data_IF_557547162292
#
_entry.id   IF_557547162292
#
_cell.length_a   1.000
_cell.length_b   1.000
_cell.length_c   1.000
_cell.angle_alpha   90.00
_cell.angle_beta   90.00
_cell.angle_gamma   90.00
#
_symmetry.space_group_name_H-M   'P 1'
#
loop_
_entity.id
_entity.type
_entity.pdbx_description
1 polymer ?
#
# COMPACT_ATOMS: atom_id res chain seq x y z
N UNK A 1 -15.20 21.44 18.64
CA UNK A 1 -14.41 20.04 18.24
C UNK A 1 -14.67 19.03 19.28
N UNK A 2 -15.47 18.97 20.70
CA UNK A 2 -16.19 18.35 20.91
C UNK A 2 -17.20 17.45 20.61
N UNK A 3 -18.25 18.25 19.89
CA UNK A 3 -19.52 17.82 18.81
C UNK A 3 -18.90 16.95 17.54
N UNK A 4 -17.60 16.92 17.00
CA UNK A 4 -17.33 16.40 15.63
C UNK A 4 -16.56 15.16 16.71
N UNK A 5 -16.09 14.66 17.85
CA UNK A 5 -15.69 13.60 18.30
C UNK A 5 -16.52 12.94 19.47
N UNK A 6 -17.93 13.93 19.44
CA UNK A 6 -18.99 12.97 19.71
C UNK A 6 -19.22 12.16 18.67
N UNK A 7 -19.72 12.87 17.29
CA UNK A 7 -20.56 12.15 16.43
C UNK A 7 -19.27 11.29 15.61
N UNK A 8 -17.83 11.66 15.51
CA UNK A 8 -16.71 10.35 15.06
C UNK A 8 -16.91 9.34 15.86
N UNK A 9 -17.29 9.64 17.34
CA UNK A 9 -17.23 8.31 18.04
C UNK A 9 -18.16 7.38 18.39
N UNK A 10 -19.61 8.48 17.69
CA UNK A 10 -21.13 7.42 17.26
C UNK A 10 -20.95 6.91 16.43
N UNK A 11 -20.19 7.35 15.23
CA UNK A 11 -20.32 5.81 13.83
C UNK A 11 -19.28 5.08 14.13
N UNK A 12 -18.28 5.49 15.20
CA UNK A 12 -17.29 4.08 15.03
C UNK A 12 -18.43 3.06 16.26
N UNK A 13 -18.90 3.47 16.87
CA UNK A 13 -20.37 2.65 18.23
C UNK A 13 -21.15 2.12 17.06
N UNK A 14 -21.21 2.88 16.20
CA UNK A 14 -22.35 1.64 15.28
C UNK A 14 -21.67 0.68 14.24
N UNK A 15 -20.46 0.91 13.84
CA UNK A 15 -19.70 0.47 12.89
C UNK A 15 -19.43 -0.90 13.74
N UNK A 16 -18.70 -0.83 14.92
CA UNK A 16 -18.71 -1.87 15.87
C UNK A 16 -19.66 -2.84 16.53
N UNK A 17 -20.96 -2.39 16.32
CA UNK A 17 -22.48 -2.94 16.55
C UNK A 17 -22.93 -3.80 15.20
N UNK A 18 -22.61 -3.30 13.86
CA UNK A 18 -22.82 -3.50 12.80
C UNK A 18 -21.35 -5.25 12.37
N UNK A 19 -20.90 -5.20 13.01
CA UNK A 19 -19.23 -6.48 13.26
C UNK A 19 -20.13 -7.19 14.06
N UNK A 20 -20.52 -6.80 15.10
CA UNK A 20 -21.34 -8.07 15.92
C UNK A 20 -22.41 -8.66 15.90
N UNK A 21 -23.58 -7.88 14.95
CA UNK A 21 -24.25 -8.49 14.34
C UNK A 21 -24.36 -9.44 13.44
N UNK A 22 -23.19 -8.84 12.06
CA UNK A 22 -23.20 -10.01 10.98
C UNK A 22 -22.30 -11.08 12.01
N UNK A 23 -21.87 -11.58 13.30
CA UNK A 23 -21.63 -12.63 13.61
C UNK A 23 -22.53 -13.68 14.62
N UNK A 24 -23.22 -12.96 14.40
CA UNK A 24 -24.67 -13.64 15.23
C UNK A 24 -25.54 -14.36 14.73
N UNK A 25 -25.47 -14.34 12.95
CA UNK A 25 -26.24 -14.77 11.82
C UNK A 25 -25.80 -15.92 11.41
N UNK A 26 -24.61 -16.77 11.76
CA UNK A 26 -24.90 -18.19 10.98
C UNK A 26 -24.84 -19.81 12.68
N UNK A 27 -25.90 -19.37 13.15
CA UNK A 27 -26.36 -20.71 14.14
C UNK A 27 -27.60 -20.61 14.11
N UNK A 28 -28.14 -21.47 13.07
CA UNK A 28 -29.08 -22.31 13.83
C UNK A 28 -30.48 -22.65 12.59
N UNK A 29 -30.04 -24.21 11.94
CA UNK A 29 -31.07 -24.84 11.10
C UNK A 29 -31.54 -26.08 11.95
N UNK A 30 -32.99 -26.69 11.59
CA UNK A 30 -33.17 -27.39 11.91
C UNK A 30 -34.38 -27.88 13.49
N UNK A 31 -34.91 -27.58 13.00
CA UNK A 31 -35.84 -28.82 12.78
C UNK A 31 -37.85 -28.40 12.83
N UNK A 32 -38.18 -29.52 11.74
CA UNK A 32 -39.73 -29.03 11.44
C UNK A 32 -40.60 -30.28 12.15
N UNK A 33 -41.39 -29.71 12.78
CA UNK A 33 -43.01 -30.28 13.05
C UNK A 33 -44.19 -29.88 13.86
N UNK A 34 -45.34 -29.71 13.53
CA UNK A 34 -46.49 -29.86 13.61
C UNK A 34 -47.11 -29.21 14.79
N UNK A 35 -48.20 -27.68 14.75
CA UNK A 35 -49.72 -28.22 14.97
C UNK A 35 -50.34 -27.11 15.72
N UNK A 36 -51.27 -26.40 14.79
CA UNK A 36 -52.36 -25.94 15.55
C UNK A 36 -52.88 -24.92 16.90
N UNK A 37 -53.64 -24.04 16.69
CA UNK A 37 -54.56 -23.20 17.48
C UNK A 37 -53.80 -22.51 18.74
N UNK A 38 -54.00 -21.32 18.74
CA UNK A 38 -55.30 -20.55 19.05
C UNK A 38 -55.30 -19.26 18.85
N UNK A 39 -56.96 -18.77 18.98
CA UNK A 39 -57.44 -17.63 18.96
C UNK A 39 -57.18 -16.62 20.43
N UNK A 40 -55.91 -15.53 20.37
CA UNK A 40 -56.73 -14.62 21.46
C UNK A 40 -56.63 -13.17 21.29
N UNK A 41 -57.16 -11.96 21.34
CA UNK A 41 -57.08 -10.85 21.90
C UNK A 41 -56.37 -10.11 22.53
N UNK A 42 -55.50 -9.16 22.55
CA UNK A 42 -56.14 -7.91 22.96
C UNK A 42 -55.43 -6.39 22.36
N UNK A 43 -56.53 -5.56 21.89
CA UNK A 43 -56.28 -4.02 21.84
C UNK A 43 -55.39 -3.58 22.60
N UNK A 44 -53.91 -2.15 22.65
CA UNK A 44 -53.60 -1.34 22.58
C UNK A 44 -53.27 -0.42 21.97
N UNK A 45 -53.57 0.82 21.82
CA UNK A 45 -53.45 2.13 21.37
C UNK A 45 -51.59 2.26 20.98
N UNK A 46 -51.18 2.32 19.96
CA UNK A 46 -49.57 3.00 19.96
C UNK A 46 -50.10 4.28 19.31
N UNK A 47 -50.53 5.78 19.96
CA UNK A 47 -50.08 6.98 19.46
C UNK A 47 -48.41 7.33 18.57
N UNK A 48 -48.91 7.37 17.03
CA UNK A 48 -48.07 7.26 16.32
C UNK A 48 -47.20 9.10 16.45
N UNK A 49 -46.08 8.98 17.30
CA UNK A 49 -44.95 9.78 17.46
C UNK A 49 -44.22 9.93 16.21
N UNK A 50 -44.49 11.11 15.08
CA UNK A 50 -43.82 11.22 13.87
C UNK A 50 -42.54 11.85 14.68
N UNK A 51 -41.74 10.65 14.60
CA UNK A 51 -39.84 10.79 14.61
C UNK A 51 -39.68 11.77 13.25
N UNK A 52 -40.12 12.77 13.16
CA UNK A 52 -39.27 13.34 12.19
C UNK A 52 -37.48 13.22 12.07
N UNK A 53 -37.23 12.45 11.40
CA UNK A 53 -35.83 11.91 11.19
C UNK A 53 -35.09 13.01 10.95
N UNK A 54 -34.37 13.83 11.97
CA UNK A 54 -33.47 14.92 12.07
C UNK A 54 -32.25 13.99 10.59
N UNK A 55 -32.75 14.47 9.59
CA UNK A 55 -31.71 14.23 9.09
C UNK A 55 -30.53 15.21 9.01
N UNK A 56 -29.26 14.54 8.98
CA UNK A 56 -27.97 15.01 10.50
C UNK A 56 -27.76 16.10 9.58
N UNK A 57 -27.87 17.62 9.90
CA UNK A 57 -26.81 18.88 9.87
C UNK A 57 -26.25 18.60 9.13
N UNK A 58 -25.09 17.70 9.47
CA UNK A 58 -23.64 17.48 8.63
C UNK A 58 -23.47 17.09 7.24
N UNK A 59 -24.81 16.43 6.78
CA UNK A 59 -25.11 16.03 5.63
C UNK A 59 -25.11 17.40 4.71
N UNK A 60 -25.60 18.88 5.49
CA UNK A 60 -25.72 19.89 4.46
C UNK A 60 -24.66 20.45 4.65
N UNK A 61 -23.75 21.10 5.28
CA UNK A 61 -22.34 21.69 5.38
C UNK A 61 -21.80 21.82 4.00
N UNK A 62 -21.60 23.05 3.88
CA UNK A 62 -20.93 23.63 2.35
C UNK A 62 -19.32 23.24 2.23
N UNK A 63 -19.12 22.73 1.19
CA UNK A 63 -17.84 21.65 0.45
C UNK A 63 -16.83 22.63 1.07
N UNK A 64 -16.42 24.10 1.27
CA UNK A 64 -15.69 24.71 1.45
C UNK A 64 -15.40 24.68 3.37
N UNK A 65 -16.94 25.10 4.05
CA UNK A 65 -16.67 24.59 4.99
C UNK A 65 -15.95 22.97 5.71
N UNK A 66 -16.31 22.73 4.83
CA UNK A 66 -16.23 20.99 5.11
C UNK A 66 -14.43 20.68 4.91
N UNK A 67 -13.76 21.65 3.84
CA UNK A 67 -12.60 21.42 3.23
C UNK A 67 -12.05 22.06 4.96
N UNK A 68 -11.98 23.08 5.34
CA UNK A 68 -11.84 24.09 6.15
C UNK A 68 -11.47 22.66 7.68
N UNK A 69 -12.75 22.07 7.63
CA UNK A 69 -12.88 21.15 9.22
C UNK A 69 -11.66 20.13 9.05
N UNK A 70 -11.93 19.67 8.06
CA UNK A 70 -10.68 19.00 7.56
C UNK A 70 -9.18 18.54 7.36
N UNK A 71 -8.93 20.07 7.07
CA UNK A 71 -8.00 21.05 6.95
C UNK A 71 -7.19 21.01 8.78
N UNK A 72 -8.28 21.60 9.78
CA UNK A 72 -7.80 21.34 10.47
C UNK A 72 -7.40 19.99 11.32
N UNK A 73 -8.10 19.11 11.67
CA UNK A 73 -7.89 17.71 12.11
C UNK A 73 -6.75 17.36 11.20
N UNK A 74 -6.51 17.50 9.82
CA UNK A 74 -5.19 17.22 9.16
C UNK A 74 -3.79 18.19 9.54
N UNK A 75 -4.16 19.04 9.89
CA UNK A 75 -3.53 20.09 11.21
C UNK A 75 -2.82 19.22 12.45
N UNK A 76 -3.77 19.07 13.32
CA UNK A 76 -3.87 18.52 14.40
C UNK A 76 -3.59 17.10 14.50
N UNK A 77 -3.21 16.23 13.23
CA UNK A 77 -2.65 14.53 13.42
C UNK A 77 -1.83 14.71 12.21
N UNK A 78 -0.73 14.80 13.10
CA UNK A 78 0.92 14.41 12.65
C UNK A 78 0.92 13.25 12.35
N UNK A 79 0.72 12.11 12.58
CA UNK A 79 1.23 11.27 13.39
C UNK A 79 -0.14 9.72 13.10
N UNK A 80 0.07 8.50 13.01
CA UNK A 80 -0.85 7.68 13.27
C UNK A 80 -0.35 6.87 14.41
N UNK A 81 -1.74 6.68 15.67
CA UNK A 81 -2.65 6.29 14.61
C UNK A 81 -3.46 7.29 15.14
N UNK A 82 -3.53 8.93 15.40
CA UNK A 82 -4.09 10.33 15.51
C UNK A 82 -5.30 10.37 14.20
N UNK A 83 -4.41 10.22 12.98
CA UNK A 83 -4.70 10.34 11.58
C UNK A 83 -5.60 9.13 11.20
N UNK A 84 -6.72 8.20 12.55
CA UNK A 84 -7.48 7.62 12.16
C UNK A 84 -8.76 8.30 11.72
N UNK A 85 -8.80 9.68 12.51
CA UNK A 85 -10.12 10.58 12.16
C UNK A 85 -10.23 11.12 11.20
N UNK A 86 -9.10 11.37 10.04
CA UNK A 86 -9.30 11.83 8.76
C UNK A 86 -9.62 10.47 8.10
N UNK A 87 -9.60 9.29 8.12
CA UNK A 87 -10.26 8.33 7.20
C UNK A 87 -11.71 8.46 7.88
N UNK A 88 -12.21 8.47 9.16
CA UNK A 88 -13.51 8.58 9.45
C UNK A 88 -14.46 9.19 8.90
N UNK A 89 -13.31 10.46 8.75
CA UNK A 89 -13.97 11.53 7.88
C UNK A 89 -14.69 11.16 6.58
N UNK A 90 -13.46 10.43 6.10
CA UNK A 90 -14.03 10.18 4.30
C UNK A 90 -14.72 9.07 4.21
N UNK A 91 -15.23 8.56 5.51
CA UNK A 91 -16.12 7.30 5.69
C UNK A 91 -17.79 7.81 6.18
N UNK A 92 -17.81 9.41 6.02
CA UNK A 92 -19.14 9.43 6.65
C UNK A 92 -20.17 9.68 5.59
N UNK A 93 -19.79 10.28 4.15
CA UNK A 93 -20.88 10.00 2.79
C UNK A 93 -19.97 10.54 1.59
N UNK A 94 -20.15 9.84 0.75
CA UNK A 94 -19.85 10.04 -0.83
C UNK A 94 -19.17 11.35 -0.57
N UNK A 95 -19.81 12.81 -0.32
CA UNK A 95 -19.66 14.03 -0.47
C UNK A 95 -17.93 14.39 0.51
N UNK A 96 -18.36 14.06 1.82
CA UNK A 96 -17.29 13.95 2.69
C UNK A 96 -15.79 13.59 2.26
N UNK A 97 -16.45 11.79 1.33
CA UNK A 97 -14.95 11.45 0.97
C UNK A 97 -14.09 12.01 -0.06
N UNK A 98 -15.12 12.84 -0.98
CA UNK A 98 -14.72 13.80 -1.90
C UNK A 98 -13.51 15.13 -1.30
N UNK A 99 -14.18 15.64 -0.53
CA UNK A 99 -13.25 16.69 0.39
C UNK A 99 -12.07 16.18 0.81
N UNK A 100 -12.16 15.16 1.57
CA UNK A 100 -11.42 14.57 2.34
C UNK A 100 -9.84 14.29 1.40
N UNK A 101 -10.26 13.40 0.53
CA UNK A 101 -9.37 12.78 -0.60
C UNK A 101 -8.90 14.38 -0.99
N UNK A 102 -9.71 15.29 -1.46
CA UNK A 102 -9.28 16.49 -1.78
C UNK A 102 -8.30 17.04 -0.95
N UNK A 103 -8.51 17.73 0.25
CA UNK A 103 -7.64 18.21 1.07
C UNK A 103 -6.10 17.39 1.68
N UNK A 104 -6.32 16.34 1.60
CA UNK A 104 -5.05 15.08 1.80
C UNK A 104 -4.39 15.42 0.14
N UNK A 105 -4.99 15.05 -0.51
CA UNK A 105 -4.14 14.93 -2.07
C UNK A 105 -3.16 16.36 -2.23
N UNK A 106 -3.96 17.70 -1.89
CA UNK A 106 -3.25 19.08 -2.21
C UNK A 106 -2.26 19.42 -1.18
N UNK A 107 -2.28 18.88 0.09
CA UNK A 107 -1.09 19.19 0.98
C UNK A 107 -0.42 18.91 -0.08
N UNK A 108 0.17 17.88 -0.88
CA UNK A 108 1.82 17.66 -1.72
C UNK A 108 2.84 17.70 -1.03
N UNK A 109 3.29 17.78 0.37
CA UNK A 109 4.61 17.84 1.13
C UNK A 109 4.16 16.75 2.02
N UNK A 110 3.42 16.48 2.59
CA UNK A 110 2.71 15.78 3.68
C UNK A 110 3.43 14.57 3.90
N UNK A 111 3.74 13.94 3.03
CA UNK A 111 4.71 12.49 3.42
C UNK A 111 4.23 11.53 4.09
N UNK A 112 2.50 11.66 4.12
CA UNK A 112 1.60 10.65 5.14
C UNK A 112 0.80 10.24 4.63
N UNK A 113 0.89 8.64 5.29
CA UNK A 113 0.51 7.80 4.40
C UNK A 113 -1.05 7.84 5.14
N UNK A 114 -2.14 7.66 4.40
CA UNK A 114 -3.58 7.92 5.17
C UNK A 114 -4.49 7.24 4.56
N UNK A 115 -4.57 7.08 3.04
CA UNK A 115 -5.85 5.98 2.31
C UNK A 115 -4.96 5.25 1.75
N UNK A 116 -5.40 4.06 1.49
CA UNK A 116 -4.77 2.93 0.45
C UNK A 116 -3.72 3.54 -0.95
N UNK A 117 -4.73 4.36 -1.65
CA UNK A 117 -4.19 5.31 -2.94
C UNK A 117 -3.10 5.75 -2.35
N UNK A 118 -2.69 6.19 -1.45
CA UNK A 118 -1.62 7.24 -0.85
C UNK A 118 0.24 5.96 -1.53
N UNK A 119 -0.45 4.28 -1.14
CA UNK A 119 0.93 3.82 -1.62
C UNK A 119 1.26 3.51 -2.91
N UNK A 120 0.92 4.36 -3.99
CA UNK A 120 1.18 4.39 -5.49
C UNK A 120 1.66 5.98 -5.32
N UNK A 121 1.34 6.74 -4.75
CA UNK A 121 2.04 8.20 -4.74
C UNK A 121 3.71 7.88 -4.56
N UNK A 122 4.34 9.31 -5.30
CA UNK A 122 5.79 9.37 -4.82
C UNK A 122 5.95 9.60 -3.29
N UNK A 123 6.94 9.16 -2.44
CA UNK A 123 7.09 9.63 -1.29
C UNK A 123 7.57 11.10 -1.04
N UNK A 124 7.63 11.38 -0.13
CA UNK A 124 8.44 13.02 0.23
C UNK A 124 9.84 13.60 -0.48
N UNK A 125 9.99 14.62 -0.42
CA UNK A 125 11.07 15.01 -1.05
C UNK A 125 12.39 15.10 -0.12
N UNK A 126 12.23 15.32 1.27
CA UNK A 126 13.14 15.66 1.97
C UNK A 126 13.57 14.60 3.04
N UNK A 127 12.65 13.70 3.51
CA UNK A 127 12.77 13.36 4.71
C UNK A 127 12.23 11.89 4.12
N UNK A 128 12.64 10.62 4.32
CA UNK A 128 12.94 9.64 3.75
C UNK A 128 11.32 9.15 4.42
N UNK A 129 10.34 8.12 4.16
CA UNK A 129 9.35 7.02 5.08
C UNK A 129 9.86 6.34 5.43
N UNK A 130 10.38 5.50 6.60
CA UNK A 130 10.93 5.10 7.62
C UNK A 130 10.11 3.86 7.74
N UNK A 131 9.97 2.84 7.17
CA UNK A 131 9.08 1.72 6.67
C UNK A 131 10.54 0.22 7.36
N UNK A 132 9.61 -0.97 7.74
CA UNK A 132 10.18 -1.86 8.17
C UNK A 132 9.24 -3.73 7.12
N UNK A 133 9.52 -4.44 6.67
CA UNK A 133 9.36 -5.92 6.46
C UNK A 133 9.10 -6.67 7.37
N UNK A 134 8.10 -7.69 7.73
CA UNK A 134 8.15 -8.53 8.16
C UNK A 134 8.06 -9.59 7.69
N UNK A 135 8.72 -10.70 7.39
CA UNK A 135 8.85 -12.39 6.15
C UNK A 135 8.45 -13.31 7.25
N UNK A 136 7.48 -13.58 6.51
CA UNK A 136 7.79 -15.35 7.25
C UNK A 136 7.19 -16.12 6.25
N UNK A 137 8.22 -16.81 6.73
CA UNK A 137 8.75 -17.91 6.08
C UNK A 137 7.59 -19.48 6.05
N UNK A 138 6.91 -19.36 6.47
CA UNK A 138 6.16 -20.45 6.49
C UNK A 138 4.83 -20.33 5.40
N UNK A 139 4.27 -19.43 5.29
CA UNK A 139 3.78 -19.27 4.35
C UNK A 139 4.01 -17.96 2.89
N UNK A 140 5.31 -17.97 2.72
CA UNK A 140 6.15 -17.01 1.68
C UNK A 140 5.67 -15.87 2.13
N UNK A 141 5.20 -15.23 2.96
CA UNK A 141 4.50 -14.12 3.13
C UNK A 141 5.30 -12.95 3.52
N UNK A 142 5.06 -11.61 3.12
CA UNK A 142 5.83 -10.63 3.25
C UNK A 142 4.90 -9.32 3.74
N UNK A 143 4.95 -8.61 4.88
CA UNK A 143 4.10 -7.76 5.34
C UNK A 143 5.21 -6.38 5.38
N UNK A 144 4.41 -5.21 5.25
CA UNK A 144 5.22 -3.88 4.86
C UNK A 144 4.23 -3.16 6.44
N UNK A 145 5.12 -2.06 6.98
CA UNK A 145 4.60 -1.55 7.99
C UNK A 145 5.53 -0.23 8.04
N UNK A 146 4.67 0.90 7.87
CA UNK A 146 5.14 2.13 8.27
C UNK A 146 6.00 2.38 9.84
N UNK A 147 7.07 2.59 10.32
CA UNK A 147 7.49 2.93 11.53
C UNK A 147 6.43 4.03 12.10
N UNK A 148 6.43 4.14 13.29
CA UNK A 148 5.66 5.62 14.08
C UNK A 148 7.13 6.25 14.56
N UNK A 149 7.12 6.88 14.52
CA UNK A 149 7.82 8.11 15.46
C UNK A 149 6.93 8.87 16.54
N UNK A 150 6.99 8.30 17.70
CA UNK A 150 6.70 8.88 18.82
C UNK A 150 7.49 10.32 19.06
N UNK A 151 7.15 11.37 19.39
CA UNK A 151 8.11 12.49 20.21
C UNK A 151 9.61 12.46 19.43
N UNK A 152 9.73 12.43 17.92
CA UNK A 152 11.32 12.58 18.11
C UNK A 152 12.02 11.15 17.60
N UNK A 153 11.74 10.63 18.88
CA UNK A 153 12.64 8.81 18.29
C UNK A 153 12.25 8.49 17.31
N UNK A 154 12.41 7.18 16.98
CA UNK A 154 12.15 5.96 16.40
C UNK A 154 11.98 4.97 17.35
N UNK A 155 10.80 4.49 18.03
CA UNK A 155 10.82 3.24 19.00
C UNK A 155 11.14 2.33 18.21
N UNK A 156 12.48 1.67 18.38
CA UNK A 156 12.67 0.06 18.11
C UNK A 156 11.84 -0.45 18.11
N UNK A 157 10.22 -0.45 19.19
CA UNK A 157 9.61 -1.80 19.87
C UNK A 157 8.82 -1.72 17.35
N UNK A 158 9.62 -2.70 16.93
CA UNK A 158 9.00 -2.99 15.28
C UNK A 158 7.59 -3.75 15.56
N UNK A 159 7.06 -3.53 16.44
CA UNK A 159 5.87 -4.02 17.00
C UNK A 159 4.48 -3.39 17.27
N UNK A 160 4.69 -2.00 16.53
CA UNK A 160 4.28 -0.67 16.74
C UNK A 160 3.49 -0.43 15.52
N UNK A 161 3.85 -0.81 14.43
CA UNK A 161 3.91 -0.27 12.96
C UNK A 161 2.58 -0.58 12.48
N UNK A 162 2.46 0.70 11.36
CA UNK A 162 1.00 0.77 10.31
C UNK A 162 1.12 0.12 9.82
N UNK A 163 0.17 -1.09 8.99
CA UNK A 163 0.28 -2.34 8.19
C UNK A 163 -0.02 -1.16 6.74
N UNK A 164 0.70 -1.60 6.08
CA UNK A 164 0.70 -0.70 4.77
C UNK A 164 0.31 -2.11 3.49
N UNK A 165 1.13 -3.12 3.45
CA UNK A 165 0.95 -3.71 2.04
C UNK A 165 1.33 -5.38 2.91
N UNK A 166 0.62 -6.23 2.01
CA UNK A 166 1.42 -7.48 2.04
C UNK A 166 1.68 -7.96 0.43
N UNK A 167 2.68 -9.14 0.66
CA UNK A 167 2.90 -9.30 -0.50
C UNK A 167 3.28 -11.10 -0.58
N UNK A 168 2.44 -11.97 -1.55
CA UNK A 168 2.73 -13.57 -1.23
C UNK A 168 3.80 -14.01 -1.92
N UNK A 169 4.91 -14.72 -1.98
CA UNK A 169 5.91 -15.57 -3.00
C UNK A 169 4.93 -16.83 -3.41
N UNK A 170 4.37 -16.96 -4.65
CA UNK A 170 4.13 -18.08 -5.35
C UNK A 170 5.10 -18.30 -7.12
N UNK A 171 5.84 -19.63 -6.37
CA UNK A 171 6.66 -20.40 -7.53
C UNK A 171 5.75 -21.23 -8.41
N UNK A 172 6.08 -20.88 -9.71
CA UNK A 172 5.49 -21.19 -10.93
C UNK A 172 6.52 -21.73 -11.96
N UNK A 173 7.02 -22.94 -11.47
CA UNK A 173 8.15 -23.90 -12.13
C UNK A 173 8.82 -23.07 -12.51
N UNK A 174 8.80 -22.38 -13.70
CA UNK A 174 9.62 -21.40 -14.89
C UNK A 174 10.33 -20.12 -14.11
N UNK A 175 9.03 -19.31 -13.41
CA UNK A 175 9.60 -18.15 -12.68
C UNK A 175 8.81 -18.20 -10.86
N UNK A 176 8.74 -17.42 -10.88
CA UNK A 176 8.71 -16.92 -9.10
C UNK A 176 7.32 -15.57 -9.31
N UNK A 177 6.31 -15.63 -8.81
CA UNK A 177 5.31 -14.53 -8.71
C UNK A 177 5.51 -13.80 -7.38
N UNK A 178 5.24 -12.43 -6.77
CA UNK A 178 4.89 -11.82 -5.86
C UNK A 178 3.75 -11.70 -6.12
N UNK A 179 2.65 -11.58 -5.18
CA UNK A 179 1.08 -11.17 -5.81
C UNK A 179 0.88 -10.06 -4.14
N UNK A 180 1.10 -8.92 -4.45
CA UNK A 180 1.08 -7.83 -3.69
C UNK A 180 -0.86 -7.30 -3.35
N UNK A 181 -0.93 -7.59 -2.22
CA UNK A 181 -2.29 -6.52 -1.45
C UNK A 181 -2.34 -5.72 -0.83
N UNK A 182 -3.73 -4.81 -0.52
CA UNK A 182 -3.79 -3.93 0.73
C UNK A 182 -4.00 -4.45 1.75
N UNK A 183 -4.36 -5.91 1.74
CA UNK A 183 -4.96 -6.97 2.81
C UNK A 183 -4.22 -7.95 3.15
N UNK A 184 -3.71 -8.02 4.11
CA UNK A 184 -2.88 -9.02 4.87
C UNK A 184 -3.70 -10.38 4.35
N UNK A 185 -4.80 -10.60 4.68
CA UNK A 185 -5.32 -11.87 4.80
C UNK A 185 -5.92 -12.37 3.32
N UNK A 186 -6.61 -11.29 2.25
CA UNK A 186 -6.24 -11.18 1.14
C UNK A 186 -5.57 -11.01 -0.27
N UNK A 187 -4.79 -12.24 -0.44
CA UNK A 187 -3.70 -12.32 -1.04
C UNK A 187 -3.95 -12.35 -2.80
N UNK A 188 -5.22 -12.54 -3.29
CA UNK A 188 -6.03 -13.44 -4.38
C UNK A 188 -6.11 -11.68 -5.27
N UNK A 189 -5.40 -12.77 -6.83
CA UNK A 189 -4.93 -11.59 -7.62
C UNK A 189 -6.51 -11.30 -8.68
N UNK A 190 -7.88 -11.93 -8.12
CA UNK A 190 -8.92 -11.72 -8.66
C UNK A 190 -9.79 -10.37 -7.77
N UNK A 191 -9.15 -9.90 -6.12
CA UNK A 191 -9.65 -9.07 -5.07
C UNK A 191 -9.86 -7.95 -5.93
N UNK A 192 -10.41 -7.05 -4.57
CA UNK A 192 -10.40 -5.96 -5.03
C UNK A 192 -9.21 -5.32 -3.79
N UNK A 193 -8.69 -6.00 -3.15
CA UNK A 193 -7.53 -5.48 -2.23
C UNK A 193 -5.83 -6.02 -3.58
N UNK A 194 -5.92 -6.36 -4.44
CA UNK A 194 -4.82 -6.73 -5.26
C UNK A 194 -4.69 -5.49 -6.04
N UNK A 195 -3.27 -5.24 -5.25
CA UNK A 195 -2.66 -3.97 -6.43
C UNK A 195 -1.46 -4.11 -7.23
N UNK A 196 -1.17 -5.21 -7.12
CA UNK A 196 0.03 -5.17 -8.09
C UNK A 196 1.21 -6.82 -8.04
N UNK A 197 1.99 -7.24 -8.92
CA UNK A 197 2.38 -8.55 -9.10
C UNK A 197 3.77 -8.02 -9.43
N UNK A 198 5.07 -8.85 -8.84
CA UNK A 198 6.36 -8.98 -8.98
C UNK A 198 6.42 -10.38 -10.15
N UNK A 199 7.16 -10.17 -11.48
CA UNK A 199 7.25 -11.69 -11.75
C UNK A 199 9.18 -11.48 -12.26
N UNK A 200 9.81 -12.82 -11.51
CA UNK A 200 11.03 -13.03 -12.05
C UNK A 200 10.90 -13.71 -13.16
N UNK A 201 12.32 -13.95 -14.00
CA UNK A 201 12.80 -14.74 -14.63
C UNK A 201 12.97 -16.03 -14.11
N UNK A 202 13.27 -17.06 -14.87
CA UNK A 202 13.82 -18.14 -14.40
C UNK A 202 15.26 -18.13 -13.60
N UNK A 203 16.09 -17.62 -13.89
CA UNK A 203 17.55 -17.45 -13.63
C UNK A 203 17.16 -16.62 -11.98
N UNK A 204 16.07 -15.75 -11.59
CA UNK A 204 15.81 -14.47 -11.00
C UNK A 204 16.89 -13.48 -11.16
N UNK A 205 17.09 -13.20 -12.11
CA UNK A 205 18.05 -12.64 -12.37
C UNK A 205 17.38 -11.24 -12.77
N UNK A 206 16.46 -10.89 -13.75
CA UNK A 206 15.02 -9.97 -14.32
C UNK A 206 13.88 -10.05 -13.59
N UNK A 207 13.16 -9.22 -13.17
CA UNK A 207 12.25 -9.02 -12.39
C UNK A 207 11.09 -7.83 -13.29
N UNK A 208 9.99 -8.44 -13.36
CA UNK A 208 8.94 -7.04 -14.11
C UNK A 208 8.13 -6.68 -13.42
N UNK A 209 7.93 -5.56 -12.85
CA UNK A 209 6.70 -5.10 -11.83
C UNK A 209 5.28 -4.74 -12.91
N UNK A 210 4.57 -5.14 -12.05
CA UNK A 210 3.43 -4.80 -13.05
C UNK A 210 2.34 -4.30 -11.89
N UNK A 211 1.45 -3.18 -12.11
CA UNK A 211 0.67 -2.48 -11.78
C UNK A 211 -1.27 -2.99 -11.90
N UNK A 212 -2.25 -2.82 -11.28
CA UNK A 212 -2.94 -3.25 -11.28
C UNK A 212 -4.30 -2.32 -11.73
N UNK A 213 -3.82 -0.97 -11.88
CA UNK A 213 -4.60 0.16 -12.71
C UNK A 213 -3.53 0.70 -13.49
N UNK A 214 -4.47 0.71 -15.05
CA UNK A 214 -3.68 1.19 -16.51
C UNK A 214 -3.12 2.46 -16.21
N UNK A 215 -1.94 2.72 -16.18
CA UNK A 215 -0.85 4.31 -16.42
C UNK A 215 -1.86 5.47 -17.21
N UNK A 216 -2.35 4.81 -18.01
CA UNK A 216 -3.12 5.98 -18.50
C UNK A 216 -4.35 5.19 -19.49
N UNK A 217 -5.80 5.67 -19.64
CA UNK A 217 -6.74 5.78 -20.10
C UNK A 217 -6.88 4.27 -21.37
N UNK A 218 -5.85 4.89 -22.08
CA UNK A 218 -5.69 3.28 -23.34
C UNK A 218 -4.74 2.47 -23.33
N UNK A 219 -4.36 2.23 -21.64
CA UNK A 219 -3.40 1.16 -21.66
C UNK A 219 -3.59 -0.04 -22.18
N UNK A 220 -2.79 -1.27 -22.86
CA UNK A 220 -3.31 -2.18 -23.08
C UNK A 220 -2.34 -3.16 -21.81
N UNK A 221 -3.35 -3.63 -21.22
CA UNK A 221 -2.78 -5.18 -20.47
C UNK A 221 -2.31 -5.78 -20.36
N UNK A 222 -0.72 -6.42 -19.69
CA UNK A 222 -0.06 -7.47 -20.27
C UNK A 222 -1.14 -8.82 -20.39
N UNK A 223 -0.72 -9.46 -21.48
CA UNK A 223 -1.94 -11.10 -22.02
C UNK A 223 -1.08 -11.71 -21.14
N UNK A 224 -1.89 -12.02 -20.09
CA UNK A 224 -1.13 -13.25 -19.03
C UNK A 224 -2.68 -13.96 -19.43
N UNK A 225 -1.95 -15.35 -20.47
CA UNK A 225 -3.16 -16.41 -20.49
C UNK A 225 -4.06 -16.72 -19.25
N UNK A 226 -3.33 -16.40 -18.18
CA UNK A 226 -4.94 -17.15 -16.89
C UNK A 226 -5.63 -15.76 -16.53
N UNK A 227 -6.27 -15.23 -17.19
CA UNK A 227 -7.10 -14.34 -17.09
C UNK A 227 -8.47 -15.49 -17.77
N UNK A 228 -8.39 -16.91 -16.65
CA UNK A 228 -9.51 -17.66 -17.03
C UNK A 228 -11.16 -16.40 -16.50
N UNK A 229 -11.98 -16.34 -17.50
CA UNK A 229 -13.41 -15.61 -17.15
C UNK A 229 -14.10 -15.96 -15.64
N UNK A 230 -13.42 -15.13 -14.84
CA UNK A 230 -14.56 -15.58 -13.59
C UNK A 230 -15.67 -14.53 -14.09
N UNK A 231 -17.04 -15.12 -14.74
CA UNK A 231 -18.05 -14.45 -14.67
C UNK A 231 -18.72 -14.32 -13.67
N UNK A 232 -18.43 -13.79 -13.01
CA UNK A 232 -18.87 -12.90 -12.00
C UNK A 232 -20.11 -12.20 -12.50
N UNK A 233 -21.31 -12.50 -12.14
CA UNK A 233 -22.60 -11.83 -12.34
C UNK A 233 -22.69 -10.43 -11.83
N UNK A 234 -21.59 -9.22 -11.45
CA UNK A 234 -22.33 -8.24 -10.19
C UNK A 234 -22.07 -7.62 -11.62
N UNK A 235 -22.68 -6.17 -11.83
CA UNK A 235 -23.21 -5.20 -12.74
C UNK A 235 -22.29 -3.55 -11.95
N UNK A 236 -20.88 -4.06 -11.59
CA UNK A 236 -20.01 -3.08 -11.26
C UNK A 236 -19.33 -2.74 -12.22
N UNK A 237 -19.25 -1.65 -12.75
CA UNK A 237 -18.48 -0.86 -13.63
C UNK A 237 -17.05 -0.98 -13.25
N UNK A 238 -16.68 -1.92 -12.45
CA UNK A 238 -15.12 -1.83 -12.06
C UNK A 238 -14.31 -2.70 -13.26
N UNK A 239 -13.46 -2.26 -13.73
CA UNK A 239 -12.62 -2.73 -14.66
C UNK A 239 -12.19 -4.01 -14.08
N UNK A 240 -11.98 -5.38 -14.57
CA UNK A 240 -10.93 -6.12 -13.84
C UNK A 240 -9.83 -5.60 -13.82
N UNK A 241 -9.10 -6.25 -12.40
CA UNK A 241 -8.12 -5.78 -12.12
C UNK A 241 -7.13 -5.90 -12.91
N UNK A 242 -5.94 -5.65 -13.94
CA UNK A 242 -5.40 -6.38 -15.34
C UNK A 242 -4.08 -5.94 -14.82
N UNK A 243 -2.88 -6.56 -15.24
CA UNK A 243 -1.35 -6.24 -15.19
C UNK A 243 -0.76 -5.14 -16.00
N UNK A 244 -0.41 -4.38 -15.84
CA UNK A 244 0.51 -3.37 -16.34
C UNK A 244 1.72 -3.21 -16.23
N UNK A 245 2.79 -3.75 -17.28
CA UNK A 245 4.37 -3.09 -16.59
C UNK A 245 4.47 -1.71 -16.82
N UNK A 246 4.95 -1.59 -15.08
CA UNK A 246 5.13 -0.10 -15.09
C UNK A 246 6.88 -0.45 -14.96
N UNK A 247 7.76 -1.06 -14.86
CA UNK A 247 9.24 -1.01 -14.66
C UNK A 247 9.74 -2.49 -14.37
N UNK A 248 11.24 -3.20 -14.61
CA UNK A 248 11.97 -4.11 -13.90
C UNK A 248 12.72 -3.41 -13.29
N UNK A 249 13.30 -4.69 -12.78
CA UNK A 249 14.67 -4.94 -11.56
C UNK A 249 15.52 -5.92 -12.58
N UNK A 250 16.83 -5.74 -12.76
CA UNK A 250 17.92 -6.37 -13.05
C UNK A 250 18.92 -6.84 -12.52
N UNK A 251 19.09 -7.96 -11.70
CA UNK A 251 21.22 -7.81 -11.40
C UNK A 251 22.08 -8.37 -12.75
N UNK A 252 22.95 -7.82 -12.32
CA UNK A 252 24.07 -8.07 -13.69
C UNK A 252 24.82 -9.67 -12.97
N UNK A 253 24.83 -9.95 -14.07
CA UNK A 253 25.34 -11.69 -13.77
C UNK A 253 27.02 -11.35 -13.97
N UNK A 254 27.46 -11.69 -13.04
CA UNK A 254 28.93 -11.83 -13.46
C UNK A 254 29.05 -13.19 -13.18
N UNK A 255 29.87 -13.84 -15.10
CA UNK A 255 30.00 -15.53 -14.97
C UNK A 255 31.45 -15.16 -14.57
N UNK A 256 32.30 -14.09 -15.18
CA UNK A 256 33.96 -14.08 -14.44
C UNK A 256 34.30 -13.23 -13.42
N UNK A 257 34.56 -14.00 -12.83
CA UNK A 257 34.80 -13.83 -11.14
C UNK A 257 35.58 -12.37 -10.90
N UNK A 258 35.17 -11.16 -11.64
CA UNK A 258 35.56 -10.02 -10.64
C UNK A 258 34.76 -9.39 -9.56
N UNK A 259 35.71 -9.81 -8.26
CA UNK A 259 35.78 -9.97 -7.15
C UNK A 259 34.76 -8.39 -6.92
N UNK A 260 33.25 -8.31 -6.63
CA UNK A 260 33.06 -6.45 -6.81
C UNK A 260 31.19 -6.92 -6.09
N UNK A 261 30.94 -5.24 -5.74
CA UNK A 261 29.34 -5.55 -5.32
C UNK A 261 28.65 -5.98 -6.24
N UNK A 262 27.47 -6.54 -6.18
CA UNK A 262 26.22 -7.19 -7.04
C UNK A 262 25.70 -5.57 -7.48
N UNK A 263 25.85 -5.89 -9.34
CA UNK A 263 25.12 -4.55 -9.57
C UNK A 263 23.76 -4.81 -10.00
N UNK A 264 22.55 -4.03 -9.61
CA UNK A 264 21.50 -3.90 -9.39
C UNK A 264 20.77 -2.73 -10.47
N UNK A 265 20.11 -2.78 -11.20
CA UNK A 265 19.93 -1.65 -11.95
C UNK A 265 17.82 -2.08 -12.10
N UNK A 266 17.73 -0.82 -11.40
CA UNK A 266 16.16 -0.27 -11.66
C UNK A 266 15.49 0.32 -12.80
N UNK A 267 14.46 0.17 -14.08
CA UNK A 267 13.82 1.09 -14.61
C UNK A 267 12.82 1.28 -14.29
N UNK A 268 11.60 2.39 -13.97
CA UNK A 268 10.55 2.61 -13.74
C UNK A 268 9.80 3.51 -14.74
N UNK A 269 8.89 3.65 -15.54
CA UNK A 269 8.08 4.54 -15.87
C UNK A 269 7.74 5.42 -15.31
N UNK A 270 7.91 6.82 -15.80
CA UNK A 270 7.18 7.68 -15.35
C UNK A 270 6.21 7.98 -15.54
N UNK A 271 4.83 8.20 -14.68
CA UNK A 271 3.88 8.42 -14.82
C UNK A 271 3.77 10.05 -15.67
N UNK A 272 3.10 10.06 -16.34
CA UNK A 272 3.28 11.87 -17.78
C UNK A 272 2.75 12.25 -16.60
N UNK A 273 3.22 13.20 -16.38
CA UNK A 273 2.33 14.85 -15.67
C UNK A 273 1.12 15.17 -16.52
N UNK A 274 0.26 15.53 -16.38
CA UNK A 274 -1.00 15.98 -16.91
C UNK A 274 -0.12 17.41 -17.19
N UNK A 275 0.53 18.06 -18.10
CA UNK A 275 1.11 19.84 -18.34
C UNK A 275 -0.33 20.23 -19.45
N UNK A 276 -0.82 21.40 -19.01
CA UNK A 276 -1.56 22.12 -19.78
C UNK A 276 -0.62 22.05 -21.43
N UNK A 277 -1.78 21.88 -22.49
CA UNK A 277 -1.58 21.81 -24.06
C UNK A 277 -0.05 23.01 -24.32
N UNK A 278 0.59 22.38 -24.79
CA UNK A 278 1.10 23.51 -26.33
C UNK A 278 2.77 24.04 -25.85
N UNK A 279 3.55 22.68 -26.49
CA UNK A 279 4.51 22.64 -26.85
C UNK A 279 5.08 21.30 -27.74
N UNK A 280 5.80 21.67 -28.58
CA UNK A 280 6.02 20.68 -30.01
C UNK A 280 6.66 19.03 -29.81
N UNK A 281 6.29 18.08 -30.20
CA UNK A 281 6.19 16.87 -30.15
C UNK A 281 7.78 16.46 -30.30
N UNK A 282 8.51 15.97 -29.33
CA UNK A 282 9.66 15.38 -29.86
C UNK A 282 9.42 13.93 -28.66
N UNK A 283 10.16 13.41 -29.55
CA UNK A 283 10.30 11.54 -29.52
C UNK A 283 10.13 11.47 -27.16
N UNK A 284 9.46 11.32 -26.75
CA UNK A 284 9.65 11.27 -25.59
C UNK A 284 8.33 10.37 -24.42
N UNK A 285 7.74 9.40 -25.48
CA UNK A 285 6.69 8.95 -25.06
C UNK A 285 6.97 7.47 -23.71
N UNK A 286 7.99 7.45 -23.29
CA UNK A 286 8.44 6.57 -22.46
C UNK A 286 9.24 6.74 -21.48
N UNK A 287 9.64 8.19 -21.31
CA UNK A 287 10.31 8.68 -19.91
C UNK A 287 10.57 7.79 -18.71
N UNK A 288 11.61 7.41 -18.51
CA UNK A 288 11.90 6.12 -17.39
C UNK A 288 12.82 6.76 -16.70
N UNK A 289 12.75 6.57 -15.39
CA UNK A 289 13.56 6.89 -14.38
C UNK A 289 14.40 5.91 -14.30
N UNK A 290 15.63 5.53 -14.29
CA UNK A 290 16.59 5.01 -13.56
C UNK A 290 17.62 4.84 -12.24
N UNK A 291 17.40 4.25 -11.76
CA UNK A 291 18.03 3.86 -10.48
C UNK A 291 19.04 2.63 -10.46
N UNK A 292 19.97 3.07 -9.70
CA UNK A 292 21.24 1.97 -9.13
C UNK A 292 21.52 1.59 -8.31
N UNK A 293 22.32 0.79 -7.87
CA UNK A 293 22.60 0.43 -6.42
C UNK A 293 24.05 1.50 -6.30
N UNK A 294 23.96 1.72 -5.17
CA UNK A 294 25.31 2.23 -4.76
C UNK A 294 26.17 1.77 -4.59
N UNK A 295 27.63 2.00 -4.73
CA UNK A 295 28.72 1.71 -4.78
C UNK A 295 29.31 1.51 -3.56
N UNK A 296 29.45 0.63 -2.62
CA UNK A 296 29.70 0.41 -1.36
C UNK A 296 31.52 1.18 -1.05
N UNK A 297 31.79 1.71 -0.43
CA UNK A 297 32.59 2.41 -0.09
C UNK A 297 33.86 1.26 0.83
N UNK A 298 35.10 1.08 0.51
CA UNK A 298 36.31 0.96 1.43
C UNK A 298 36.22 1.36 2.83
N UNK A 299 36.05 0.10 3.33
CA UNK A 299 36.18 0.54 5.10
C UNK A 299 37.68 0.03 5.74
N UNK A 300 38.94 1.12 5.79
CA UNK A 300 39.99 0.44 6.18
C UNK A 300 40.06 0.11 7.55
N UNK A 301 39.85 0.38 8.61
CA UNK A 301 39.78 -0.39 9.89
C UNK A 301 38.88 -1.80 9.51
N UNK A 302 37.75 -1.74 8.95
CA UNK A 302 37.26 -2.94 9.01
C UNK A 302 37.40 -4.08 7.59
N UNK A 303 38.22 -3.78 6.57
CA UNK A 303 38.82 -4.32 5.75
C UNK A 303 37.42 -4.77 4.93
N UNK A 304 36.15 -3.85 4.65
CA UNK A 304 35.00 -4.31 4.43
C UNK A 304 34.91 -3.26 3.61
N UNK A 305 33.74 -3.70 1.92
CA UNK A 305 33.28 -3.08 1.11
C UNK A 305 31.84 -2.53 2.22
N UNK A 306 31.44 -1.36 2.62
CA UNK A 306 30.58 -1.07 3.56
C UNK A 306 29.97 0.31 3.01
N UNK A 307 28.45 0.14 2.98
CA UNK A 307 27.39 1.02 2.90
C UNK A 307 27.15 1.89 4.25
N UNK A 308 27.35 3.28 4.82
CA UNK A 308 26.53 3.48 5.69
C UNK A 308 25.10 4.00 5.53
N UNK A 309 24.28 3.00 5.99
CA UNK A 309 22.77 2.76 6.45
C UNK A 309 22.33 3.71 8.07
N UNK A 310 23.43 4.73 8.37
CA UNK A 310 23.26 5.69 9.43
C UNK A 310 22.31 4.92 10.61
N UNK A 311 22.83 3.69 10.81
CA UNK A 311 22.29 3.08 12.05
C UNK A 311 20.87 2.15 11.86
N UNK A 312 20.09 2.34 10.81
CA UNK A 312 19.13 1.66 10.21
C UNK A 312 19.28 -0.05 9.91
N UNK A 313 20.55 -0.04 9.89
CA UNK A 313 20.88 -1.43 9.40
C UNK A 313 21.84 -2.03 10.32
N UNK A 314 21.59 -3.31 11.10
CA UNK A 314 22.50 -4.07 11.85
C UNK A 314 22.60 -4.79 11.91
N UNK A 315 22.41 -5.55 10.82
CA UNK A 315 23.06 -7.63 10.74
C UNK A 315 23.55 -6.84 9.33
N UNK A 316 24.33 -7.90 9.15
CA UNK A 316 25.60 -7.77 7.68
C UNK A 316 24.34 -8.91 6.46
N UNK A 317 24.16 -8.02 5.33
CA UNK A 317 23.36 -9.46 4.62
C UNK A 317 24.00 -8.95 3.39
N UNK A 318 23.86 -10.03 2.31
CA UNK A 318 23.75 -9.75 0.72
C UNK A 318 22.54 -8.81 0.34
N UNK A 319 21.85 -8.57 0.86
CA UNK A 319 20.41 -8.20 1.43
C UNK A 319 20.26 -6.68 1.26
N UNK A 320 21.41 -6.09 1.72
CA UNK A 320 21.70 -4.81 1.87
C UNK A 320 22.28 -3.53 0.83
N UNK A 321 21.25 -2.96 1.02
CA UNK A 321 21.58 -2.18 -0.30
C UNK A 321 20.83 -1.28 -0.29
N UNK A 322 21.72 0.53 -1.45
CA UNK A 322 20.98 1.37 -1.28
C UNK A 322 21.01 1.51 -2.64
N UNK A 323 19.97 2.56 -3.13
CA UNK A 323 19.66 2.87 -4.96
C UNK A 323 19.27 4.31 -4.58
N UNK A 324 20.34 4.75 -5.80
CA UNK A 324 20.27 6.39 -6.60
C UNK A 324 19.83 6.65 -7.70
N UNK A 325 19.10 7.47 -7.31
CA UNK A 325 18.56 8.34 -8.52
C UNK A 325 19.63 9.34 -9.28
N UNK A 326 19.89 9.69 -10.40
CA UNK A 326 20.12 10.94 -11.07
C UNK A 326 21.74 11.19 -10.31
N UNK A 327 21.84 12.66 -9.17
CA UNK A 327 22.49 13.21 -8.57
C UNK A 327 23.63 12.16 -7.54
N UNK A 328 23.47 10.65 -7.66
CA UNK A 328 23.78 10.35 -6.33
C UNK A 328 22.79 10.33 -5.26
N UNK A 329 21.84 11.11 -5.40
CA UNK A 329 20.98 10.45 -3.89
C UNK A 329 20.10 9.49 -3.76
N UNK A 330 20.30 8.84 -2.63
CA UNK A 330 19.87 7.80 -2.02
C UNK A 330 18.23 8.03 -1.76
N UNK A 331 17.62 7.03 -2.82
CA UNK A 331 16.20 7.10 -2.75
C UNK A 331 15.39 5.79 -2.11
N UNK A 332 16.17 4.64 -1.65
CA UNK A 332 15.85 3.87 -1.65
C UNK A 332 17.03 3.19 -0.45
N UNK A 333 16.61 2.85 0.75
CA UNK A 333 17.79 2.38 1.32
C UNK A 333 17.04 0.75 1.92
N UNK A 334 17.34 -0.61 2.21
CA UNK A 334 16.94 -1.68 2.80
C UNK A 334 18.13 -2.43 2.98
N UNK A 335 17.85 -2.91 4.26
CA UNK A 335 18.63 -3.81 4.74
C UNK A 335 17.91 -4.47 6.23
N UNK A 336 18.95 -5.93 6.21
CA UNK A 336 18.58 -6.82 8.14
C UNK A 336 18.58 -6.30 9.13
N UNK A 337 17.87 -5.98 9.34
CA UNK A 337 17.85 -6.23 11.46
C UNK A 337 17.73 -7.11 12.06
N UNK A 338 16.89 -7.62 11.76
CA UNK A 338 16.51 -9.18 12.59
C UNK A 338 16.37 -10.33 11.33
N UNK A 339 16.31 -11.69 11.81
CA UNK A 339 16.20 -12.87 11.10
C UNK A 339 15.28 -12.94 10.09
N UNK A 340 13.76 -12.66 10.08
CA UNK A 340 12.52 -12.11 9.13
C UNK A 340 12.25 -10.58 9.44
N UNK A 341 13.24 -10.17 9.66
CA UNK A 341 12.53 -8.24 9.85
C UNK A 341 13.92 -7.24 9.19
N UNK A 342 13.55 -6.69 8.05
CA UNK A 342 14.21 -5.63 7.49
C UNK A 342 14.05 -4.29 7.30
N UNK A 343 14.63 -3.08 7.59
CA UNK A 343 14.49 -2.06 7.14
C UNK A 343 13.92 -1.45 6.23
N UNK A 344 13.29 -0.82 5.59
CA UNK A 344 13.03 0.15 4.22
C UNK A 344 12.40 1.47 3.93
N UNK A 345 13.71 2.24 3.94
CA UNK A 345 13.17 3.79 3.86
C UNK A 345 13.24 4.16 2.08
N UNK A 346 12.40 4.72 1.91
CA UNK A 346 11.87 5.54 0.40
C UNK A 346 11.75 7.01 0.72
N UNK A 347 11.63 7.56 -0.68
CA UNK A 347 11.63 8.97 -0.53
C UNK A 347 11.11 9.07 -2.37
N UNK A 348 10.92 10.22 -2.45
CA UNK A 348 10.69 10.85 -4.06
C UNK A 348 11.94 10.23 -5.05
N UNK A 349 11.79 10.11 -6.16
CA UNK A 349 10.53 9.29 -7.30
C UNK A 349 9.41 8.65 -6.47
N UNK A 350 10.11 7.03 -5.87
CA UNK A 350 9.24 6.17 -5.88
C UNK A 350 8.31 6.05 -4.49
N UNK A 351 7.01 5.61 -4.59
CA UNK A 351 5.99 5.05 -4.35
C UNK A 351 6.13 3.90 -3.24
N UNK A 352 5.61 3.58 -2.05
CA UNK A 352 5.47 2.52 -0.85
C UNK A 352 5.42 1.08 -1.84
N UNK A 353 4.70 1.03 -2.66
CA UNK A 353 4.45 0.12 -3.81
C UNK A 353 5.83 -0.28 -4.61
N UNK A 354 6.05 0.67 -5.16
CA UNK A 354 7.31 0.94 -6.17
C UNK A 354 8.83 0.06 -4.83
N UNK A 355 8.80 0.76 -4.32
CA UNK A 355 10.19 0.70 -2.97
C UNK A 355 9.86 -0.73 -2.61
N UNK A 356 8.96 -1.37 -2.16
CA UNK A 356 8.46 -2.81 -1.41
C UNK A 356 8.35 -4.00 -2.97
N UNK A 357 8.48 -3.64 -3.61
CA UNK A 357 8.11 -4.30 -4.79
C UNK A 357 9.91 -4.80 -4.81
N UNK A 358 10.26 -3.63 -5.19
CA UNK A 358 12.03 -3.60 -5.47
C UNK A 358 13.06 -4.10 -4.40
N UNK A 359 12.43 -4.30 -3.22
CA UNK A 359 12.79 -4.69 -2.12
C UNK A 359 12.81 -6.25 -2.04
N UNK A 360 11.77 -7.06 -2.55
CA UNK A 360 11.37 -7.95 -2.98
C UNK A 360 11.93 -8.91 -3.65
N UNK A 361 12.60 -8.46 -4.75
CA UNK A 361 13.34 -9.13 -5.55
C UNK A 361 14.47 -9.18 -4.99
N UNK A 362 15.05 -8.99 -3.88
CA UNK A 362 16.31 -9.53 -2.62
C UNK A 362 15.99 -11.00 -2.27
N UNK A 363 15.05 -10.94 -1.98
CA UNK A 363 14.53 -12.66 -2.10
C UNK A 363 14.23 -13.79 -2.54
N UNK A 364 14.27 -13.45 -3.99
CA UNK A 364 14.78 -14.49 -5.19
C UNK A 364 15.83 -14.87 -4.80
N UNK A 365 15.66 -16.68 -4.77
CA UNK A 365 16.95 -17.54 -5.08
C UNK A 365 17.62 -16.80 -6.88
N UNK A 366 19.05 -16.62 -6.82
CA UNK A 366 19.86 -16.05 -7.78
C UNK A 366 20.40 -17.18 -7.95
N UNK A 367 20.32 -17.74 -8.92
CA UNK A 367 21.64 -18.95 -9.43
C UNK A 367 22.46 -18.24 -10.66
N UNK A 368 23.69 -18.00 -9.97
CA UNK A 368 24.79 -17.81 -10.19
C UNK A 368 25.49 -15.96 -9.97
N UNK A 369 24.67 -15.73 -9.01
CA UNK A 369 25.20 -14.50 -8.49
C UNK A 369 26.15 -14.33 -7.32
N UNK A 370 26.47 -15.91 -6.65
CA UNK A 370 26.60 -15.49 -5.21
C UNK A 370 28.11 -15.14 -5.16
#
# INVERSE_FOLDING_TARGET
MSTIGSFLSRNRSQELKTLNHNNSSEEQEIDHHQQQHNVDRFDDSIEETSLEEETSSWATVLPELLADIIQRVESSELYWPLRKDIVSCACVCKRWRHVTKGVVRSSGRSGRITFPSSLKQSGPRFNPLKCFIKRNKKNSTFYLYLGLTQQGFITASMDKGKFLLAARRVRHGAHTDYILSYDADDLSQGSNAYIGKLRSNFLGTKFTIYDSQPPHSNAKPSSSRSSRRFASKQISPQVPSANFEIGHVSYKFNLFKSRGPRRLLCTLKVPAKEEPQGVEADDDKNKCMVLRNKVPRWHEHLQCWCLNFNGRVTVASVKNFQLVAGNDETVLQFGKIGEDVFTMDYMQPLSAFQAFAICLTSFGTKLACE
#
